data_IF_118730316383
#
_entry.id   IF_118730316383
#
_cell.length_a   1.000
_cell.length_b   1.000
_cell.length_c   1.000
_cell.angle_alpha   90.00
_cell.angle_beta   90.00
_cell.angle_gamma   90.00
#
_symmetry.space_group_name_H-M   'P 1'
#
loop_
_entity.id
_entity.type
_entity.pdbx_description
1 polymer ?
#
# COMPACT_ATOMS: atom_id res chain seq x y z
N UNK A 1 -9.87 4.73 -79.54
CA UNK A 1 -8.84 5.60 -79.02
C UNK A 1 -9.72 5.94 -77.89
N UNK A 2 -9.66 5.86 -76.63
CA UNK A 2 -10.39 6.09 -75.86
C UNK A 2 -9.06 5.89 -74.31
N UNK A 3 -9.34 7.23 -74.08
CA UNK A 3 -8.00 7.22 -72.70
C UNK A 3 -8.82 7.15 -71.22
N UNK A 4 -8.41 6.35 -70.60
CA UNK A 4 -8.58 6.12 -69.17
C UNK A 4 -8.08 6.65 -68.16
N UNK A 5 -8.15 8.02 -67.74
CA UNK A 5 -7.21 8.14 -66.64
C UNK A 5 -7.01 7.68 -65.42
N UNK A 6 -5.92 7.91 -64.86
CA UNK A 6 -5.89 6.62 -63.39
C UNK A 6 -5.59 8.01 -62.64
N UNK A 7 -6.52 7.94 -61.56
CA UNK A 7 -6.44 8.51 -60.39
C UNK A 7 -5.49 7.91 -59.27
N UNK A 8 -4.02 8.30 -58.69
CA UNK A 8 -3.60 7.73 -57.42
C UNK A 8 -4.05 8.12 -56.07
N UNK A 9 -4.54 7.14 -55.61
CA UNK A 9 -4.92 7.57 -54.17
C UNK A 9 -3.81 7.62 -53.18
N UNK A 10 -3.47 8.56 -52.74
CA UNK A 10 -2.60 8.77 -51.62
C UNK A 10 -2.86 8.11 -50.43
N UNK A 11 -2.33 7.31 -49.63
CA UNK A 11 -2.82 6.72 -48.24
C UNK A 11 -1.44 6.94 -47.26
N UNK A 12 -1.72 7.88 -46.51
CA UNK A 12 -1.17 8.57 -45.55
C UNK A 12 -0.89 7.32 -43.89
N UNK A 13 0.15 6.69 -44.07
CA UNK A 13 -0.01 5.80 -42.87
C UNK A 13 0.69 6.38 -41.33
N UNK A 14 -0.62 6.56 -40.43
CA UNK A 14 0.16 6.90 -39.16
C UNK A 14 0.73 6.07 -38.58
N UNK A 15 1.89 6.15 -38.38
CA UNK A 15 2.05 5.23 -37.11
C UNK A 15 1.73 5.58 -35.87
N UNK A 16 0.97 5.14 -34.91
CA UNK A 16 0.56 5.65 -33.38
C UNK A 16 1.42 4.49 -33.22
N UNK A 17 2.63 5.27 -31.87
CA UNK A 17 3.72 4.70 -30.87
C UNK A 17 2.69 4.46 -30.02
N UNK A 18 1.78 2.96 -29.66
CA UNK A 18 1.50 2.71 -28.99
C UNK A 18 2.84 2.63 -27.54
N UNK A 19 2.57 3.18 -26.58
CA UNK A 19 3.26 3.55 -24.93
C UNK A 19 2.78 2.71 -24.79
N UNK A 20 3.77 1.30 -24.49
CA UNK A 20 3.13 0.21 -23.73
C UNK A 20 3.07 0.74 -21.84
N UNK A 21 2.20 1.10 -21.60
CA UNK A 21 1.94 1.63 -20.20
C UNK A 21 2.03 0.36 -19.71
N UNK A 22 3.15 0.41 -18.67
CA UNK A 22 3.77 -1.10 -18.01
C UNK A 22 3.11 -1.23 -16.60
N UNK A 23 1.24 -1.29 -16.39
CA UNK A 23 1.09 -1.37 -15.37
C UNK A 23 2.04 -2.35 -14.20
N UNK A 24 3.11 -1.54 -13.51
CA UNK A 24 3.68 -1.90 -12.35
C UNK A 24 2.36 -3.36 -11.56
N UNK A 25 2.91 -4.70 -12.50
CA UNK A 25 2.41 -6.06 -11.75
C UNK A 25 3.10 -6.14 -9.86
N UNK A 26 1.98 -6.03 -9.45
CA UNK A 26 2.28 -6.27 -7.93
C UNK A 26 2.73 -7.58 -7.48
N UNK A 27 3.34 -8.08 -6.87
CA UNK A 27 4.50 -9.21 -6.89
C UNK A 27 3.18 -9.96 -5.78
N UNK A 28 3.37 -11.82 -6.63
CA UNK A 28 2.52 -12.86 -5.66
C UNK A 28 3.22 -13.08 -4.69
N UNK A 29 2.74 -13.88 -3.45
CA UNK A 29 3.52 -14.50 -3.22
C UNK A 29 4.09 -15.31 -2.87
N UNK A 30 4.33 -15.66 -4.06
CA UNK A 30 4.67 -16.97 -4.43
C UNK A 30 6.79 -15.88 -5.33
N UNK A 31 6.40 -14.89 -6.12
CA UNK A 31 7.16 -13.94 -6.18
C UNK A 31 8.02 -13.26 -5.13
N UNK A 32 7.25 -13.21 -4.67
CA UNK A 32 7.64 -12.76 -2.89
C UNK A 32 8.84 -14.03 -2.01
N UNK A 33 8.07 -15.04 -1.78
CA UNK A 33 8.78 -16.33 -1.51
C UNK A 33 10.17 -15.92 -2.47
N UNK A 34 10.06 -16.43 -3.71
CA UNK A 34 11.44 -16.26 -4.19
C UNK A 34 12.35 -15.77 -3.91
N UNK A 35 11.93 -14.27 -4.36
CA UNK A 35 12.80 -12.80 -3.83
C UNK A 35 13.59 -13.21 -2.70
N UNK A 36 12.85 -13.71 -1.35
CA UNK A 36 13.24 -13.64 -0.07
C UNK A 36 13.96 -14.77 0.00
N UNK A 37 13.59 -16.30 -0.99
CA UNK A 37 14.63 -17.42 -0.83
C UNK A 37 16.03 -17.25 -0.85
N UNK A 38 16.27 -16.22 -2.94
CA UNK A 38 17.07 -15.46 -3.18
C UNK A 38 18.45 -14.71 -2.76
N UNK A 39 17.20 -13.81 -1.47
CA UNK A 39 18.11 -13.01 -0.41
C UNK A 39 19.25 -13.92 0.61
N UNK A 40 18.43 -14.50 0.83
CA UNK A 40 18.93 -15.41 2.06
C UNK A 40 20.32 -16.90 1.48
N UNK A 41 19.66 -17.13 0.03
CA UNK A 41 21.27 -17.69 -0.45
C UNK A 41 22.71 -16.79 -0.54
N UNK A 42 22.01 -15.42 -1.14
CA UNK A 42 23.60 -14.86 -1.10
C UNK A 42 23.91 -14.48 0.55
N UNK A 43 23.11 -14.39 1.27
CA UNK A 43 23.51 -14.32 2.90
C UNK A 43 24.97 -14.77 3.63
N UNK A 44 25.43 -15.85 2.63
CA UNK A 44 26.44 -16.93 3.62
C UNK A 44 26.13 -17.17 4.79
N UNK A 45 24.90 -16.89 5.35
CA UNK A 45 24.72 -17.75 6.86
C UNK A 45 24.81 -19.02 6.99
N UNK A 46 25.69 -19.21 8.18
CA UNK A 46 25.49 -20.46 8.61
C UNK A 46 24.58 -21.16 8.96
N UNK A 47 23.72 -20.78 9.43
CA UNK A 47 22.36 -21.28 9.97
C UNK A 47 21.11 -20.99 8.51
N UNK A 48 20.44 -22.17 8.06
CA UNK A 48 19.78 -22.45 7.37
C UNK A 48 18.51 -21.97 7.70
N UNK A 49 17.93 -20.48 8.31
CA UNK A 49 16.49 -20.03 8.64
C UNK A 49 15.80 -19.98 7.42
N UNK A 50 14.42 -21.13 7.77
CA UNK A 50 13.58 -21.39 6.15
C UNK A 50 13.03 -20.03 6.68
N UNK A 51 12.86 -18.74 5.48
CA UNK A 51 11.67 -18.20 5.82
C UNK A 51 10.52 -18.59 5.31
N UNK A 52 9.32 -18.03 6.12
CA UNK A 52 7.84 -18.30 4.84
C UNK A 52 6.89 -17.08 4.82
N UNK A 53 6.76 -16.95 3.61
CA UNK A 53 5.54 -15.87 4.06
C UNK A 53 4.59 -16.47 4.10
N UNK A 54 3.87 -15.60 4.72
CA UNK A 54 2.52 -16.57 5.36
C UNK A 54 1.33 -15.75 4.57
N UNK A 55 1.47 -14.47 4.52
CA UNK A 55 0.31 -13.62 3.90
C UNK A 55 1.03 -12.39 3.68
N UNK A 56 0.19 -11.85 2.54
CA UNK A 56 0.12 -10.08 1.79
C UNK A 56 -0.85 -9.45 1.93
N UNK A 57 -0.05 -8.08 2.61
CA UNK A 57 -1.27 -7.58 3.16
C UNK A 57 -1.54 -6.04 2.07
N UNK A 58 -0.75 -5.83 1.25
CA UNK A 58 -0.49 -5.13 0.62
C UNK A 58 1.23 -4.88 -0.20
N UNK A 59 1.53 -4.66 -1.06
CA UNK A 59 2.12 -3.77 -2.08
C UNK A 59 2.09 -1.94 -2.75
N UNK A 60 3.10 -0.99 -1.92
CA UNK A 60 2.65 0.46 -2.31
C UNK A 60 3.95 0.98 -2.64
N UNK A 61 4.08 1.88 -4.09
CA UNK A 61 5.32 2.26 -4.24
C UNK A 61 6.12 2.96 -2.80
N UNK A 62 7.73 2.43 -2.70
CA UNK A 62 8.46 3.14 -1.56
C UNK A 62 8.48 4.64 -1.42
N UNK A 63 8.10 4.94 -0.22
CA UNK A 63 8.01 6.65 -0.17
C UNK A 63 9.80 6.96 -0.34
N UNK A 64 11.16 5.98 0.29
CA UNK A 64 12.40 6.59 -0.04
C UNK A 64 12.88 6.08 -0.95
N UNK A 65 12.41 5.73 -2.23
CA UNK A 65 13.21 5.25 -2.89
C UNK A 65 12.31 4.79 -4.57
N UNK A 66 12.84 5.32 -5.45
CA UNK A 66 12.02 5.53 -6.47
C UNK A 66 12.18 4.19 -7.25
N UNK A 67 11.46 3.65 -8.22
CA UNK A 67 11.01 2.37 -8.77
C UNK A 67 10.82 1.02 -7.60
N UNK A 68 11.67 1.23 -6.27
CA UNK A 68 11.13 0.38 -5.45
C UNK A 68 9.73 0.28 -5.06
N UNK A 69 9.28 -0.73 -4.78
CA UNK A 69 7.60 -1.36 -4.22
C UNK A 69 8.12 -1.86 -2.69
N UNK A 70 7.24 -1.54 -2.02
CA UNK A 70 7.37 -1.94 -0.25
C UNK A 70 6.37 -2.59 -0.38
N UNK A 71 6.30 -4.27 0.17
CA UNK A 71 5.08 -4.97 0.55
C UNK A 71 5.26 -5.58 1.69
N UNK A 72 4.40 -4.78 2.70
CA UNK A 72 3.50 -5.61 3.88
C UNK A 72 3.19 -6.85 3.95
N UNK A 73 4.27 -7.85 4.62
CA UNK A 73 3.72 -9.08 4.44
C UNK A 73 4.21 -10.23 6.02
N UNK A 74 3.13 -11.06 6.41
CA UNK A 74 3.12 -11.58 7.16
C UNK A 74 4.43 -13.09 6.93
N UNK A 75 5.36 -12.80 7.82
CA UNK A 75 6.54 -13.88 7.59
C UNK A 75 6.90 -14.49 8.99
N UNK A 76 7.57 -15.75 8.77
CA UNK A 76 7.80 -16.53 9.95
C UNK A 76 9.04 -16.95 9.28
N UNK A 77 9.78 -17.11 10.42
CA UNK A 77 10.94 -17.84 10.64
C UNK A 77 11.32 -18.59 11.69
N UNK A 78 11.12 -19.76 11.44
CA UNK A 78 11.22 -20.87 12.82
C UNK A 78 10.14 -20.30 13.90
N UNK A 79 10.11 -20.19 15.15
CA UNK A 79 9.13 -20.40 15.81
C UNK A 79 8.29 -18.40 15.92
N UNK A 80 9.32 -17.69 15.30
CA UNK A 80 9.27 -16.74 15.34
C UNK A 80 7.83 -15.87 13.94
N UNK A 81 7.14 -15.60 14.15
CA UNK A 81 6.01 -15.16 13.34
C UNK A 81 6.12 -13.69 13.71
N UNK A 82 5.28 -13.05 12.49
CA UNK A 82 5.34 -11.57 12.83
C UNK A 82 4.95 -10.96 10.89
N UNK A 83 4.79 -9.36 11.27
CA UNK A 83 4.85 -8.86 10.31
C UNK A 83 5.72 -7.76 9.61
N UNK A 84 6.11 -7.83 8.58
CA UNK A 84 7.55 -6.91 7.92
C UNK A 84 6.91 -6.37 6.65
N UNK A 85 7.72 -5.04 6.55
CA UNK A 85 8.29 -3.93 5.32
C UNK A 85 9.23 -5.31 4.65
N UNK A 86 9.30 -5.37 3.12
CA UNK A 86 9.70 -6.02 2.20
C UNK A 86 10.39 -4.94 1.37
N UNK A 87 11.26 -4.80 1.00
CA UNK A 87 11.29 -3.48 0.05
C UNK A 87 11.94 -4.97 -1.27
N UNK A 88 11.04 -4.31 -2.47
CA UNK A 88 11.40 -5.30 -3.93
C UNK A 88 11.24 -4.38 -4.69
N UNK A 89 12.20 -4.72 -6.16
CA UNK A 89 12.46 -3.73 -7.15
C UNK A 89 12.14 -4.84 -8.22
N UNK A 90 11.99 -4.61 -9.44
CA UNK A 90 11.26 -5.48 -10.51
C UNK A 90 12.93 -5.17 -11.03
N UNK A 91 12.92 -6.77 -11.72
CA UNK A 91 13.97 -6.39 -12.47
C UNK A 91 13.65 -7.64 -13.86
N UNK A 92 13.14 -7.08 -14.67
CA UNK A 92 12.53 -7.93 -16.05
C UNK A 92 10.98 -7.98 -15.53
N UNK A 93 11.21 -9.54 -15.94
CA UNK A 93 9.87 -10.38 -15.04
C UNK A 93 10.02 -10.65 -13.83
N UNK A 94 11.14 -10.44 -13.21
CA UNK A 94 11.27 -11.03 -12.07
C UNK A 94 11.21 -9.84 -10.71
N UNK A 95 11.04 -9.88 -9.23
CA UNK A 95 11.38 -9.22 -7.79
C UNK A 95 12.21 -9.93 -7.48
N UNK A 96 13.18 -8.92 -7.26
CA UNK A 96 14.41 -9.07 -6.20
C UNK A 96 14.51 -8.18 -5.24
N UNK A 97 14.57 -8.87 -3.94
CA UNK A 97 14.82 -8.41 -2.78
C UNK A 97 15.96 -7.65 -2.67
N UNK A 98 15.57 -6.32 -2.36
CA UNK A 98 16.77 -4.96 -1.67
C UNK A 98 17.13 -5.22 -0.79
N UNK A 99 18.43 -5.16 -0.58
CA UNK A 99 18.65 -5.33 0.81
C UNK A 99 18.76 -4.17 1.51
N UNK A 100 17.47 -3.65 2.91
CA UNK A 100 17.64 -2.39 3.11
C UNK A 100 16.84 -2.79 5.05
N UNK A 101 17.51 -2.12 5.94
CA UNK A 101 16.96 -2.60 7.09
C UNK A 101 16.20 -1.09 7.40
N UNK A 102 14.99 -1.81 8.52
CA UNK A 102 13.96 -0.73 8.54
C UNK A 102 12.96 -0.21 7.25
N UNK A 103 12.84 -0.39 6.48
CA UNK A 103 11.83 -0.21 5.31
C UNK A 103 10.72 0.18 5.31
N UNK A 104 10.06 1.87 5.33
CA UNK A 104 9.20 1.75 5.53
C UNK A 104 7.85 1.34 4.73
N UNK A 105 6.59 1.73 5.58
CA UNK A 105 5.53 1.00 4.78
C UNK A 105 4.59 2.43 4.55
N UNK A 106 4.47 2.78 3.18
CA UNK A 106 3.72 4.10 3.53
C UNK A 106 2.30 3.94 4.04
N UNK A 107 1.73 5.13 5.00
CA UNK A 107 0.81 5.09 5.62
C UNK A 107 -0.56 5.36 4.47
N UNK A 108 -1.82 5.89 5.65
CA UNK A 108 -2.95 6.09 4.37
C UNK A 108 -2.58 8.07 4.05
N UNK A 109 -2.74 8.49 2.82
CA UNK A 109 -2.59 9.93 2.81
C UNK A 109 -4.06 10.94 3.40
N UNK A 110 -4.03 11.81 3.78
CA UNK A 110 -4.75 12.10 4.43
C UNK A 110 -6.66 11.98 4.30
N UNK A 111 -6.59 12.23 2.89
CA UNK A 111 -7.98 12.42 2.00
C UNK A 111 -8.05 10.65 2.77
N UNK A 112 -7.48 9.41 2.54
CA UNK A 112 -7.56 7.98 2.74
C UNK A 112 -7.97 8.31 4.31
N UNK A 113 -7.02 9.25 5.14
CA UNK A 113 -7.49 9.06 6.79
C UNK A 113 -9.30 9.33 6.66
N UNK A 114 -9.32 10.22 5.89
CA UNK A 114 -10.74 11.53 5.89
C UNK A 114 -11.93 10.28 5.91
N UNK A 115 -11.97 9.61 4.15
CA UNK A 115 -12.39 8.51 4.05
C UNK A 115 -12.53 7.68 5.34
N UNK A 116 -11.46 6.86 5.56
CA UNK A 116 -11.51 5.92 6.65
C UNK A 116 -12.54 6.39 7.71
N UNK A 117 -11.93 7.78 9.04
CA UNK A 117 -13.00 8.15 9.81
C UNK A 117 -14.78 8.40 9.53
N UNK A 118 -14.79 8.79 8.09
CA UNK A 118 -16.07 8.56 7.57
C UNK A 118 -16.68 7.84 7.47
N UNK A 119 -16.35 6.44 7.05
CA UNK A 119 -16.21 4.89 7.23
C UNK A 119 -16.46 4.47 8.46
N UNK A 120 -15.72 4.68 9.63
CA UNK A 120 -16.10 4.62 10.90
C UNK A 120 -17.26 4.75 11.18
N UNK A 121 -17.63 6.22 11.16
CA UNK A 121 -18.43 7.05 11.72
C UNK A 121 -19.54 6.00 11.14
N UNK A 122 -19.71 5.78 10.00
CA UNK A 122 -21.26 4.99 9.09
C UNK A 122 -21.22 4.03 9.77
N UNK A 123 -20.04 2.90 9.81
CA UNK A 123 -19.86 1.48 10.45
C UNK A 123 -21.00 1.23 12.26
N UNK A 124 -20.17 2.57 12.56
CA UNK A 124 -21.03 2.65 14.10
C UNK A 124 -21.99 2.87 14.18
N UNK A 125 -22.85 4.10 13.41
CA UNK A 125 -24.06 4.14 13.19
C UNK A 125 -25.08 2.81 12.69
N UNK A 126 -24.46 2.43 11.73
CA UNK A 126 -24.80 1.07 10.98
C UNK A 126 -25.35 -0.13 12.39
N UNK A 127 -24.21 -0.41 13.04
CA UNK A 127 -24.23 -1.56 13.85
C UNK A 127 -25.23 -0.89 15.11
N UNK A 128 -25.04 0.44 15.53
CA UNK A 128 -26.02 0.90 16.38
C UNK A 128 -26.64 2.21 16.22
N UNK A 129 -27.85 2.69 15.60
CA UNK A 129 -28.24 3.67 15.03
C UNK A 129 -28.43 4.04 16.55
N UNK A 130 -28.27 4.27 17.60
CA UNK A 130 -28.12 4.90 18.97
C UNK A 130 -26.69 6.15 19.01
N UNK A 131 -25.48 5.04 18.23
CA UNK A 131 -24.37 5.70 18.35
C UNK A 131 -24.38 6.95 17.55
N UNK A 132 -25.52 7.58 16.40
CA UNK A 132 -25.15 8.56 15.88
C UNK A 132 -25.63 9.70 16.56
N UNK A 133 -26.23 9.79 17.87
CA UNK A 133 -26.25 10.58 19.00
C UNK A 133 -24.58 10.85 19.74
N UNK A 134 -24.01 9.48 19.45
CA UNK A 134 -22.72 9.63 20.19
C UNK A 134 -21.30 10.82 19.57
N UNK A 135 -21.45 11.72 20.94
CA UNK A 135 -20.19 13.03 20.15
C UNK A 135 -19.15 12.71 19.47
N UNK A 136 -18.39 11.62 20.37
CA UNK A 136 -17.19 10.82 19.19
C UNK A 136 -17.38 10.79 18.36
N UNK A 137 -18.60 10.02 17.85
CA UNK A 137 -19.02 9.26 16.05
C UNK A 137 -19.26 10.38 15.66
N UNK A 138 -20.05 11.86 16.26
CA UNK A 138 -20.54 12.50 15.41
C UNK A 138 -19.26 13.26 14.98
N UNK A 139 -18.19 13.75 15.57
CA UNK A 139 -17.07 14.17 15.30
C UNK A 139 -16.28 13.93 14.31
N UNK A 140 -16.24 12.17 14.20
CA UNK A 140 -15.44 12.09 13.19
C UNK A 140 -15.33 12.40 12.03
N UNK A 141 -16.88 12.74 10.97
CA UNK A 141 -16.94 13.47 10.22
C UNK A 141 -16.14 15.13 10.23
N UNK A 142 -16.63 15.70 10.86
CA UNK A 142 -15.83 16.83 10.96
C UNK A 142 -14.02 17.54 11.41
N UNK A 143 -13.69 16.34 11.28
CA UNK A 143 -12.03 16.37 11.88
C UNK A 143 -11.32 16.63 10.53
N UNK A 144 -10.52 17.74 10.69
CA UNK A 144 -9.53 17.95 9.85
C UNK A 144 -8.22 17.22 9.67
N UNK A 145 -8.00 16.29 8.59
CA UNK A 145 -6.58 16.01 8.81
C UNK A 145 -5.78 16.67 8.52
N UNK A 146 -4.52 17.07 9.14
CA UNK A 146 -3.65 18.18 8.44
C UNK A 146 -2.22 16.91 8.06
N UNK A 147 -1.71 16.45 9.08
CA UNK A 147 -0.49 15.81 8.31
C UNK A 147 -1.01 13.89 9.02
N UNK A 148 -0.42 13.45 7.93
CA UNK A 148 -0.10 11.74 8.54
C UNK A 148 1.43 12.07 8.33
N UNK A 149 1.98 12.02 9.78
CA UNK A 149 3.34 11.60 9.67
C UNK A 149 3.97 10.06 9.83
N UNK A 150 5.09 9.74 10.20
CA UNK A 150 5.71 8.80 9.82
C UNK A 150 4.68 7.42 10.74
N UNK A 151 4.53 6.19 9.85
CA UNK A 151 3.81 5.04 10.14
C UNK A 151 4.79 3.63 10.31
N UNK A 152 4.42 2.97 11.57
CA UNK A 152 5.15 2.17 12.41
C UNK A 152 4.16 0.75 12.10
N UNK A 153 5.03 0.12 11.33
CA UNK A 153 3.96 -1.67 11.36
C UNK A 153 3.96 -2.43 12.69
N UNK A 154 2.86 -2.43 13.09
CA UNK A 154 2.89 -3.34 14.54
C UNK A 154 3.23 -4.69 14.10
N UNK A 155 4.15 -5.50 14.71
CA UNK A 155 4.65 -6.41 13.99
C UNK A 155 3.65 -7.39 14.21
N UNK A 156 3.17 -7.43 15.13
CA UNK A 156 2.01 -8.91 15.63
C UNK A 156 0.79 -8.47 14.81
N UNK A 157 0.26 -7.78 14.45
CA UNK A 157 -0.99 -7.31 13.84
C UNK A 157 -0.73 -7.07 12.12
N UNK A 158 0.33 -6.53 11.74
CA UNK A 158 0.13 -5.72 10.40
C UNK A 158 -0.17 -4.47 10.09
N UNK A 159 -1.00 -4.09 11.66
CA UNK A 159 -1.41 -2.82 11.50
C UNK A 159 -0.31 -1.77 11.34
N UNK A 160 -0.55 -0.43 10.37
CA UNK A 160 0.09 0.79 10.65
C UNK A 160 -0.30 1.99 11.83
N UNK A 161 0.57 2.20 13.18
CA UNK A 161 0.20 2.77 13.72
C UNK A 161 1.01 4.83 13.23
N UNK A 162 -0.29 4.98 13.08
CA UNK A 162 0.56 6.61 12.67
C UNK A 162 0.36 7.37 13.34
N UNK A 163 1.30 8.49 14.09
CA UNK A 163 0.87 9.55 14.37
C UNK A 163 0.03 10.56 13.31
N UNK A 164 -0.56 11.54 13.71
CA UNK A 164 -1.63 12.54 12.49
C UNK A 164 -1.25 13.43 13.66
N UNK A 165 -1.55 14.44 13.05
CA UNK A 165 -1.95 16.52 13.11
C UNK A 165 -3.52 16.35 12.92
N UNK A 166 -4.48 16.55 13.49
CA UNK A 166 -5.46 16.97 13.13
C UNK A 166 -6.23 17.73 13.75
N UNK A 167 -7.22 18.47 13.66
CA UNK A 167 -8.53 19.69 13.97
C UNK A 167 -9.61 19.06 14.11
N UNK A 168 -9.59 18.64 15.77
CA UNK A 168 -10.80 18.88 16.31
C UNK A 168 -11.66 20.03 16.21
N UNK A 169 -13.32 19.90 16.22
CA UNK A 169 -14.36 21.27 15.91
C UNK A 169 -14.10 21.17 17.73
N UNK A 170 -13.99 22.32 17.87
CA UNK A 170 -14.16 22.84 19.28
C UNK A 170 -12.68 23.05 20.12
N UNK A 171 -12.16 22.29 19.80
CA UNK A 171 -10.82 21.52 20.70
C UNK A 171 -9.25 22.35 20.08
N UNK A 172 -9.63 22.42 18.63
CA UNK A 172 -8.55 22.65 17.83
C UNK A 172 -7.50 22.09 17.40
N UNK A 173 -6.20 22.04 16.90
CA UNK A 173 -5.07 21.31 16.98
C UNK A 173 -4.49 20.28 17.69
N UNK A 174 -4.70 18.89 17.63
CA UNK A 174 -4.08 17.75 18.06
C UNK A 174 -3.24 16.77 17.56
N UNK A 175 -2.44 16.31 18.36
CA UNK A 175 -1.70 15.31 17.84
C UNK A 175 -2.67 13.87 18.33
N UNK A 176 -2.69 13.09 17.57
CA UNK A 176 -2.66 12.05 17.64
C UNK A 176 -2.68 10.59 17.08
N UNK A 177 -2.35 9.48 17.78
CA UNK A 177 -1.79 8.20 16.90
C UNK A 177 -3.07 7.32 16.91
N UNK A 178 -3.49 7.25 14.99
CA UNK A 178 -4.10 6.55 14.72
C UNK A 178 -3.43 5.02 13.98
N UNK A 179 -4.68 4.57 14.00
CA UNK A 179 -4.05 3.02 13.74
C UNK A 179 -5.33 2.97 12.98
N UNK A 180 -4.47 1.94 11.51
CA UNK A 180 -4.75 1.72 10.18
C UNK A 180 -4.87 0.54 9.56
N UNK A 181 -5.61 -0.31 9.44
CA UNK A 181 -5.46 -1.50 8.81
C UNK A 181 -5.68 -1.41 7.31
N UNK A 182 -5.13 -2.13 6.11
CA UNK A 182 -4.70 -1.87 4.78
C UNK A 182 -5.47 -3.12 4.83
N UNK A 183 -7.30 -2.50 3.57
CA UNK A 183 -7.66 -3.87 2.82
C UNK A 183 -7.92 -3.88 1.50
N UNK A 184 -8.05 -4.62 1.15
CA UNK A 184 -8.71 -4.30 -0.61
C UNK A 184 -9.59 -3.44 -0.99
N UNK A 185 -10.11 -2.94 -0.03
CA UNK A 185 -11.49 -1.74 -0.31
C UNK A 185 -9.81 -0.41 -0.30
N UNK A 186 -8.74 -0.32 0.42
CA UNK A 186 -8.20 0.56 0.91
C UNK A 186 -7.69 0.69 2.72
N UNK A 187 -7.76 1.93 2.82
CA UNK A 187 -7.36 2.23 4.39
C UNK A 187 -8.66 1.72 5.23
N UNK A 188 -8.60 1.44 6.88
CA UNK A 188 -9.95 1.86 7.45
C UNK A 188 -9.28 1.87 8.71
N UNK A 189 -9.58 2.58 9.75
CA UNK A 189 -9.12 2.58 11.30
C UNK A 189 -9.34 1.15 11.69
N UNK A 190 -8.25 0.77 12.21
CA UNK A 190 -8.15 -0.51 13.18
C UNK A 190 -9.29 0.22 14.36
N UNK A 191 -10.02 -1.47 15.29
CA UNK A 191 -10.42 -1.15 16.30
C UNK A 191 -9.46 -0.73 17.48
N UNK A 192 -9.95 -0.09 17.86
CA UNK A 192 -9.19 0.43 19.55
C UNK A 192 -9.05 -0.71 20.31
#
# INVERSE_FOLDING_TARGET
>A
MRIITSTLALVTTTLLTLSSAHAATTPTIEQIQSAVDAGVAKSASPVPMAFRITSLVGCRPSPEVKEETVCLVGMSAGMRDGFTVLPLRQDGATWVGVERKNAEFPGPTTDEVKAAMTALAAEKVAADPAAANDPQVKALPGMVVKSVDQCKVERKTGNLLCAAKVTVPGQGDVKADMRFVLGSQGWRMAPR
#
